data_IF_488159296953
#
_entry.id   IF_488159296953
#
_cell.length_a   1.000
_cell.length_b   1.000
_cell.length_c   1.000
_cell.angle_alpha   90.00
_cell.angle_beta   90.00
_cell.angle_gamma   90.00
#
_symmetry.space_group_name_H-M   'P 1'
#
loop_
_entity.id
_entity.type
_entity.pdbx_description
1 polymer ?
#
# COMPACT_ATOMS: atom_id res chain seq x y z
N UNK A 1 27.60 17.11 -22.23
CA UNK A 1 26.63 16.73 -21.43
C UNK A 1 27.77 15.50 -20.71
N UNK A 2 28.87 15.15 -21.51
CA UNK A 2 29.46 14.32 -20.75
C UNK A 2 30.75 14.58 -19.93
N UNK A 3 30.94 15.96 -20.24
CA UNK A 3 32.11 16.42 -19.24
C UNK A 3 31.55 17.13 -18.12
N UNK A 4 30.28 17.17 -17.69
CA UNK A 4 30.30 17.61 -17.04
C UNK A 4 29.44 16.84 -15.58
N UNK A 5 29.02 15.70 -16.16
CA UNK A 5 29.25 14.68 -15.59
C UNK A 5 30.19 13.93 -14.47
N UNK A 6 30.21 13.60 -12.92
CA UNK A 6 30.69 12.82 -12.52
C UNK A 6 31.32 11.63 -13.38
N UNK A 7 32.49 11.23 -13.16
CA UNK A 7 32.78 9.36 -13.99
C UNK A 7 33.24 8.41 -12.92
N UNK A 8 32.17 8.40 -11.87
CA UNK A 8 32.10 7.40 -10.67
C UNK A 8 30.35 7.27 -10.87
N UNK A 9 29.63 7.48 -11.28
CA UNK A 9 28.34 7.73 -10.88
C UNK A 9 27.84 6.17 -11.10
N UNK A 10 27.36 5.68 -9.82
CA UNK A 10 26.61 4.58 -9.65
C UNK A 10 25.26 4.64 -10.13
N UNK A 11 24.39 5.29 -9.82
CA UNK A 11 23.33 5.64 -9.49
C UNK A 11 22.78 7.35 -10.06
N UNK A 12 21.82 7.62 -11.26
CA UNK A 12 21.37 8.24 -11.42
C UNK A 12 19.72 8.19 -10.96
N UNK A 13 18.90 9.50 -10.01
CA UNK A 13 17.53 9.28 -9.41
C UNK A 13 17.42 9.97 -10.74
N UNK A 14 15.96 9.95 -11.25
CA UNK A 14 15.48 10.78 -12.09
C UNK A 14 13.96 11.39 -11.03
N UNK A 15 14.01 12.73 -10.26
CA UNK A 15 13.15 13.04 -9.78
C UNK A 15 11.66 13.69 -9.98
N UNK A 16 11.87 14.17 -11.32
CA UNK A 16 10.93 14.50 -11.70
C UNK A 16 9.68 13.36 -12.75
N UNK A 17 8.70 13.41 -12.95
CA UNK A 17 8.33 12.59 -13.80
C UNK A 17 7.79 12.99 -15.50
N UNK A 18 7.90 13.79 -15.59
CA UNK A 18 8.16 13.95 -17.28
C UNK A 18 9.00 15.18 -17.07
N UNK A 19 10.34 14.68 -17.64
CA UNK A 19 11.81 15.66 -17.67
C UNK A 19 12.36 14.81 -18.89
N UNK A 20 12.31 15.52 -20.37
CA UNK A 20 12.79 15.48 -21.14
C UNK A 20 14.46 15.41 -21.28
N UNK A 21 14.60 16.40 -20.38
CA UNK A 21 16.19 15.88 -20.22
C UNK A 21 16.97 14.93 -19.18
N UNK A 22 16.17 14.46 -18.31
CA UNK A 22 16.57 13.20 -17.53
C UNK A 22 17.03 11.89 -18.89
N UNK A 23 16.28 11.81 -19.79
CA UNK A 23 16.21 11.26 -20.69
C UNK A 23 17.83 11.15 -21.74
N UNK A 24 18.21 12.20 -21.95
CA UNK A 24 19.24 12.89 -22.70
C UNK A 24 20.37 13.44 -21.87
N UNK A 25 20.24 12.84 -20.58
CA UNK A 25 21.27 12.52 -19.22
C UNK A 25 21.29 11.18 -19.28
N UNK A 26 20.69 10.15 -19.21
CA UNK A 26 20.75 8.98 -19.17
C UNK A 26 21.17 8.32 -20.28
N UNK A 27 21.46 8.92 -21.65
CA UNK A 27 22.19 7.95 -22.73
C UNK A 27 23.83 8.79 -22.60
N UNK A 28 23.87 9.46 -21.94
CA UNK A 28 25.41 9.77 -21.27
C UNK A 28 26.12 9.32 -20.23
N UNK A 29 25.36 8.92 -19.23
CA UNK A 29 25.68 8.05 -18.29
C UNK A 29 26.44 6.82 -18.30
N UNK A 30 27.11 6.89 -17.18
CA UNK A 30 28.58 5.52 -17.46
C UNK A 30 27.45 3.81 -17.67
N UNK A 31 27.91 2.99 -18.27
CA UNK A 31 27.86 1.69 -18.34
C UNK A 31 27.21 1.11 -17.26
N UNK A 32 27.59 1.09 -15.95
CA UNK A 32 27.55 0.71 -14.17
C UNK A 32 26.75 1.36 -13.92
N UNK A 33 25.81 3.01 -14.50
CA UNK A 33 25.34 3.54 -13.90
C UNK A 33 23.52 2.91 -13.37
N UNK A 34 23.18 2.76 -12.43
CA UNK A 34 21.42 2.66 -12.58
C UNK A 34 20.59 3.62 -12.60
N UNK A 35 19.54 3.38 -13.38
CA UNK A 35 18.90 4.99 -13.35
C UNK A 35 17.24 4.24 -12.90
N UNK A 36 17.30 5.36 -11.51
CA UNK A 36 16.28 5.28 -10.93
C UNK A 36 14.67 6.34 -11.27
N UNK A 37 13.62 5.99 -11.00
CA UNK A 37 12.35 6.93 -11.02
C UNK A 37 11.90 7.47 -9.43
N UNK A 38 11.96 8.47 -9.09
CA UNK A 38 11.46 8.78 -7.76
C UNK A 38 9.73 7.98 -7.96
N UNK A 39 8.99 8.14 -8.81
CA UNK A 39 7.90 7.32 -8.52
C UNK A 39 8.05 5.98 -8.50
N UNK A 40 9.37 5.10 -8.83
CA UNK A 40 9.20 3.79 -8.47
C UNK A 40 9.20 3.55 -7.14
N UNK A 41 9.12 4.75 -6.40
CA UNK A 41 9.07 4.53 -4.56
C UNK A 41 7.57 4.68 -4.20
N UNK A 42 6.70 5.60 -5.53
CA UNK A 42 5.70 6.07 -4.91
C UNK A 42 4.28 5.05 -5.05
N UNK A 43 4.77 4.04 -4.72
CA UNK A 43 3.71 2.91 -4.34
C UNK A 43 3.49 1.63 -5.28
N UNK A 44 3.70 0.38 -5.33
CA UNK A 44 2.49 -0.31 -5.56
C UNK A 44 1.49 -0.36 -4.81
N UNK A 45 0.32 -0.90 -4.92
CA UNK A 45 -0.98 -0.42 -4.78
C UNK A 45 -0.71 -1.64 -2.99
N UNK A 46 -0.97 -1.22 -2.00
CA UNK A 46 -0.53 -1.41 -0.79
C UNK A 46 -1.53 -2.38 -0.54
N UNK A 47 -2.49 -2.74 -0.75
CA UNK A 47 -3.53 -3.95 -0.72
C UNK A 47 -2.66 -5.17 -1.04
N UNK A 48 -2.39 -4.93 -2.36
CA UNK A 48 -1.06 -5.98 -2.95
C UNK A 48 -0.67 -7.03 -1.98
N UNK A 49 0.09 -6.13 -1.24
CA UNK A 49 1.30 -6.84 -0.95
C UNK A 49 0.43 -7.32 0.58
N UNK A 50 -0.73 -7.70 1.47
CA UNK A 50 -0.95 -8.14 1.99
C UNK A 50 -1.24 -9.61 2.18
N UNK A 51 -0.02 -10.45 1.81
CA UNK A 51 0.19 -11.69 1.93
C UNK A 51 -0.87 -12.20 3.29
N UNK A 52 -2.01 -13.22 2.49
CA UNK A 52 -2.51 -13.44 4.09
C UNK A 52 -1.32 -14.61 4.87
N UNK A 53 -0.59 -15.01 4.83
CA UNK A 53 0.40 -15.76 5.74
C UNK A 53 1.43 -14.86 6.55
N UNK A 54 0.52 -14.15 7.25
CA UNK A 54 1.44 -13.83 8.45
C UNK A 54 1.88 -14.76 9.30
N UNK A 55 2.89 -15.72 9.53
CA UNK A 55 3.99 -16.05 10.53
C UNK A 55 5.48 -16.11 10.09
N UNK A 56 6.00 -15.07 10.43
CA UNK A 56 7.24 -14.65 10.17
C UNK A 56 8.28 -13.35 11.09
N UNK A 57 7.44 -12.70 11.78
CA UNK A 57 7.71 -11.17 11.60
C UNK A 57 7.36 -10.84 13.19
N UNK A 58 7.99 -11.21 14.42
CA UNK A 58 7.91 -10.95 15.80
C UNK A 58 9.00 -10.31 15.79
N UNK A 59 10.18 -10.89 15.46
CA UNK A 59 12.08 -10.87 15.17
C UNK A 59 11.82 -9.56 14.19
N UNK A 60 11.09 -9.49 12.81
CA UNK A 60 11.37 -8.69 11.84
C UNK A 60 10.73 -7.29 12.05
N UNK A 61 9.67 -7.05 13.17
CA UNK A 61 9.00 -5.95 13.52
C UNK A 61 9.94 -5.13 14.16
N UNK A 62 10.83 -5.77 15.35
CA UNK A 62 12.02 -5.23 16.05
C UNK A 62 13.03 -3.96 15.30
N UNK A 63 13.35 -4.90 13.80
CA UNK A 63 14.47 -4.51 12.82
C UNK A 63 13.77 -3.09 12.45
N UNK A 64 12.84 -3.08 11.93
CA UNK A 64 11.74 -2.43 11.02
C UNK A 64 11.55 -1.04 11.92
N UNK A 65 11.29 -1.39 13.05
CA UNK A 65 11.06 -0.20 14.04
C UNK A 65 12.13 0.50 14.10
N UNK A 66 13.22 0.14 14.75
CA UNK A 66 14.95 0.52 14.88
C UNK A 66 15.49 0.98 13.42
N UNK A 67 14.99 0.81 12.38
CA UNK A 67 15.80 1.55 10.98
C UNK A 67 14.85 2.52 11.03
N UNK A 68 13.69 2.63 11.09
CA UNK A 68 12.26 4.00 10.52
C UNK A 68 13.03 5.03 12.02
N UNK A 69 13.19 4.33 13.03
CA UNK A 69 13.43 5.46 14.08
C UNK A 69 14.95 6.13 13.71
N UNK A 70 15.93 5.37 13.35
CA UNK A 70 17.44 6.02 13.01
C UNK A 70 16.95 6.70 11.61
N UNK A 71 15.86 6.64 10.53
CA UNK A 71 15.87 7.11 9.52
C UNK A 71 15.62 7.94 9.57
N UNK A 72 14.19 8.22 10.73
CA UNK A 72 13.71 9.60 11.24
C UNK A 72 14.79 10.99 11.50
N UNK A 73 15.60 10.07 12.56
CA UNK A 73 16.48 11.08 13.48
C UNK A 73 16.80 11.96 12.23
N UNK A 74 17.98 11.16 11.78
CA UNK A 74 18.77 11.52 10.15
C UNK A 74 17.46 12.54 9.71
N UNK A 75 16.93 12.21 9.16
CA UNK A 75 15.84 13.42 8.65
C UNK A 75 15.15 14.22 9.51
N UNK A 76 15.18 14.32 10.50
CA UNK A 76 15.02 15.68 11.22
C UNK A 76 16.17 15.95 11.80
N UNK A 77 17.38 15.86 11.48
CA UNK A 77 18.57 16.26 11.93
C UNK A 77 18.95 17.34 10.19
N UNK A 78 18.74 16.51 9.38
CA UNK A 78 19.16 17.36 8.05
C UNK A 78 17.93 18.81 7.60
N UNK A 79 16.96 18.39 8.23
CA UNK A 79 15.83 19.94 8.31
C UNK A 79 16.17 20.77 9.11
N UNK A 80 16.93 20.76 10.30
CA UNK A 80 17.66 21.52 11.01
C UNK A 80 18.07 21.84 10.05
N UNK A 81 19.10 21.57 9.08
CA UNK A 81 20.18 22.45 8.57
C UNK A 81 20.05 22.97 7.26
N UNK A 82 18.21 22.41 6.78
CA UNK A 82 18.01 22.77 5.46
C UNK A 82 17.65 24.42 5.58
N UNK A 83 17.52 25.14 4.55
CA UNK A 83 17.32 26.26 4.12
C UNK A 83 15.59 26.19 3.74
N UNK A 84 14.93 27.40 4.03
CA UNK A 84 13.60 27.24 3.72
C UNK A 84 12.78 26.09 2.64
N UNK A 85 12.44 25.07 2.72
CA UNK A 85 12.11 24.57 1.60
C UNK A 85 10.79 24.71 1.28
N UNK A 86 10.32 25.37 -0.30
CA UNK A 86 8.89 25.38 -0.24
C UNK A 86 7.86 23.80 -0.53
N UNK A 87 7.05 23.52 0.58
CA UNK A 87 6.82 22.43 0.66
C UNK A 87 5.46 22.79 -0.40
N UNK A 88 4.66 22.12 -1.35
CA UNK A 88 3.69 22.30 -2.29
C UNK A 88 2.66 21.34 -1.37
N UNK A 89 2.05 22.26 -0.71
CA UNK A 89 0.74 21.55 -0.08
C UNK A 89 -0.94 21.51 -1.05
N UNK A 90 -1.46 20.78 -0.92
CA UNK A 90 -2.79 20.35 -1.70
C UNK A 90 -3.70 20.26 -0.79
N UNK A 91 -4.50 20.97 -0.94
CA UNK A 91 -5.74 20.66 -0.08
C UNK A 91 -6.97 19.43 -0.65
N UNK A 92 -7.48 18.86 0.50
CA UNK A 92 -8.40 18.31 0.59
C UNK A 92 -9.65 18.31 -1.02
N UNK A 93 -9.80 19.86 -1.07
CA UNK A 93 -10.92 19.57 -1.76
C UNK A 93 -10.11 20.00 -3.33
N UNK A 94 -8.42 20.00 -3.28
CA UNK A 94 -7.90 20.28 -4.81
C UNK A 94 -7.84 18.83 -5.57
N UNK A 95 -7.77 17.77 -4.71
CA UNK A 95 -8.03 16.30 -4.79
C UNK A 95 -9.19 16.03 -5.64
N UNK A 96 -10.28 16.18 -4.60
CA UNK A 96 -11.51 15.77 -5.20
C UNK A 96 -11.84 16.56 -6.51
N UNK A 97 -11.48 17.90 -6.86
CA UNK A 97 -11.48 18.51 -7.96
C UNK A 97 -10.55 17.82 -9.01
N UNK A 98 -9.42 17.34 -8.65
CA UNK A 98 -8.48 16.70 -9.25
C UNK A 98 -9.44 15.17 -9.54
N UNK A 99 -9.46 14.47 -8.86
CA UNK A 99 -10.21 13.14 -8.99
C UNK A 99 -11.73 13.38 -10.20
N UNK A 100 -12.45 14.25 -9.67
CA UNK A 100 -13.11 14.37 -10.30
C UNK A 100 -13.39 14.89 -12.47
N UNK A 101 -12.30 15.58 -12.31
CA UNK A 101 -11.86 15.96 -13.74
C UNK A 101 -11.37 14.52 -14.46
N UNK A 102 -12.17 13.44 -14.82
CA UNK A 102 -12.05 12.81 -15.47
C UNK A 102 -11.20 12.68 -16.75
N UNK A 103 -10.04 12.36 -16.62
CA UNK A 103 -9.39 11.85 -18.45
C UNK A 103 -9.67 13.01 -19.25
N UNK A 104 -8.88 14.51 -19.02
CA UNK A 104 -8.99 15.93 -20.10
C UNK A 104 -8.34 16.69 -19.81
N UNK A 105 -8.47 17.33 -18.52
CA UNK A 105 -7.70 18.55 -18.32
C UNK A 105 -6.20 17.95 -17.15
N UNK A 106 -5.31 18.43 -18.14
CA UNK A 106 -4.05 18.26 -17.58
C UNK A 106 -3.29 19.16 -16.84
N UNK A 107 -4.02 20.46 -16.76
CA UNK A 107 -3.34 21.43 -15.47
C UNK A 107 -4.13 20.75 -14.02
N UNK A 108 -4.90 20.22 -14.13
CA UNK A 108 -5.27 20.27 -12.38
C UNK A 108 -4.66 18.96 -11.83
N UNK A 109 -4.34 18.32 -13.01
CA UNK A 109 -3.39 17.15 -12.43
C UNK A 109 -2.11 17.28 -12.18
N UNK A 110 -1.74 17.93 -12.79
CA UNK A 110 -0.50 18.74 -12.60
C UNK A 110 0.08 18.84 -11.15
N UNK A 111 -0.78 19.89 -10.18
CA UNK A 111 -0.38 19.72 -8.71
C UNK A 111 -0.32 18.54 -8.44
N UNK A 112 -1.04 17.56 -8.45
CA UNK A 112 -0.54 15.95 -7.90
C UNK A 112 0.26 15.41 -8.23
N UNK A 113 0.85 15.69 -9.62
CA UNK A 113 2.28 14.97 -10.29
C UNK A 113 3.56 15.43 -9.29
N UNK A 114 3.42 16.06 -8.60
CA UNK A 114 4.73 16.69 -7.68
C UNK A 114 5.05 15.68 -7.32
N UNK A 115 6.25 14.59 -7.36
CA UNK A 115 6.19 13.34 -6.33
C UNK A 115 6.75 13.81 -5.19
N UNK A 116 6.34 15.08 -4.31
CA UNK A 116 6.53 15.79 -2.96
C UNK A 116 5.32 16.37 -2.40
N UNK A 117 4.52 16.18 -2.98
CA UNK A 117 3.23 17.24 -2.59
C UNK A 117 2.63 16.56 -1.41
N UNK A 118 2.18 17.51 -0.75
CA UNK A 118 1.90 17.20 0.56
C UNK A 118 0.21 17.60 1.30
N UNK A 119 -0.27 16.53 1.32
CA UNK A 119 -1.64 16.53 1.21
C UNK A 119 -1.68 17.53 3.07
N UNK A 120 -2.91 18.65 3.22
CA UNK A 120 -3.10 19.50 3.96
C UNK A 120 -4.49 19.12 4.43
N UNK A 121 -4.88 17.85 5.15
CA UNK A 121 -5.84 17.35 5.73
C UNK A 121 -6.92 18.50 6.46
N UNK A 122 -6.27 19.60 7.18
CA UNK A 122 -7.16 20.37 8.15
C UNK A 122 -7.43 21.53 7.16
N UNK A 123 -6.89 21.70 5.54
CA UNK A 123 -7.47 23.17 4.87
C UNK A 123 -9.19 23.09 4.30
N UNK A 124 -9.83 21.62 4.61
CA UNK A 124 -10.85 21.51 4.43
C UNK A 124 -11.94 20.54 5.60
N UNK A 125 -12.45 20.89 6.20
CA UNK A 125 -13.64 20.93 7.27
C UNK A 125 -14.56 20.04 6.52
N UNK A 126 -14.95 19.73 5.32
CA UNK A 126 -15.98 18.72 4.98
C UNK A 126 -15.20 18.29 3.57
N UNK A 127 -15.33 17.12 3.72
CA UNK A 127 -15.15 16.50 1.89
C UNK A 127 -15.76 15.49 1.86
N UNK A 128 -16.59 14.98 0.24
CA UNK A 128 -17.29 14.03 0.16
C UNK A 128 -16.23 12.50 0.04
N UNK A 129 -16.88 11.56 0.81
CA UNK A 129 -15.82 9.90 1.17
C UNK A 129 -16.30 9.62 0.04
N UNK A 130 -15.61 8.36 -0.75
CA UNK A 130 -16.70 7.64 -1.11
C UNK A 130 -16.98 6.35 -0.10
N UNK A 131 -17.90 5.92 0.09
CA UNK A 131 -18.74 4.68 1.02
C UNK A 131 -18.19 3.45 -0.03
N UNK A 132 -17.17 2.95 0.90
CA UNK A 132 -16.69 1.37 0.78
C UNK A 132 -17.44 0.54 1.17
N UNK A 133 -17.72 -0.27 0.70
CA UNK A 133 -18.40 -1.36 1.23
C UNK A 133 -17.50 -2.48 2.11
N UNK A 134 -17.76 -2.74 3.69
CA UNK A 134 -17.03 -3.16 4.43
C UNK A 134 -16.44 -4.22 4.12
N UNK A 135 -16.72 -5.24 3.23
CA UNK A 135 -16.03 -6.32 3.10
C UNK A 135 -14.79 -6.54 1.88
N UNK A 136 -14.20 -4.97 1.76
CA UNK A 136 -13.42 -4.69 1.36
C UNK A 136 -12.08 -4.61 1.57
N UNK A 137 -12.28 -5.04 3.00
CA UNK A 137 -10.62 -5.08 4.12
C UNK A 137 -11.16 -6.30 5.21
N UNK A 138 -9.89 -6.95 5.59
CA UNK A 138 -10.49 -8.15 6.44
C UNK A 138 -11.01 -7.19 7.47
N UNK A 139 -12.30 -7.84 8.21
CA UNK A 139 -12.74 -7.55 8.98
C UNK A 139 -12.32 -8.04 10.93
N UNK A 140 -11.99 -9.54 10.41
CA UNK A 140 -12.01 -10.25 11.36
C UNK A 140 -10.55 -10.53 12.20
N UNK A 141 -9.99 -10.48 12.83
CA UNK A 141 -8.58 -10.60 13.77
C UNK A 141 -8.26 -12.10 13.51
N UNK A 142 -7.09 -12.46 12.76
CA UNK A 142 -6.32 -13.76 12.91
C UNK A 142 -6.20 -14.16 14.22
N UNK A 143 -6.08 -13.60 15.35
CA UNK A 143 -5.77 -13.86 16.84
C UNK A 143 -6.41 -14.34 17.47
N UNK A 144 -8.24 -14.31 16.95
CA UNK A 144 -9.60 -14.61 17.85
C UNK A 144 -10.11 -15.36 17.30
N UNK A 145 -10.73 -15.98 18.28
CA UNK A 145 -11.99 -17.38 18.32
C UNK A 145 -13.53 -16.88 17.86
N UNK A 146 -14.04 -17.02 16.87
CA UNK A 146 -15.02 -16.28 16.82
C UNK A 146 -16.41 -17.61 16.85
N UNK A 147 -17.40 -17.38 17.84
CA UNK A 147 -18.20 -18.70 18.50
C UNK A 147 -19.83 -18.37 17.78
N UNK A 148 -20.22 -18.86 16.91
CA UNK A 148 -21.34 -18.74 16.26
C UNK A 148 -22.14 -20.44 16.94
N UNK A 149 -23.55 -19.55 17.62
CA UNK A 149 -24.73 -20.28 18.25
C UNK A 149 -25.85 -20.80 17.73
N UNK A 150 -26.03 -21.44 17.48
CA UNK A 150 -27.53 -21.90 16.62
C UNK A 150 -27.35 -21.60 15.30
N UNK A 151 -26.25 -21.38 14.50
CA UNK A 151 -25.47 -21.75 13.14
C UNK A 151 -25.14 -22.92 12.12
N UNK A 152 -25.64 -23.57 12.72
CA UNK A 152 -25.26 -24.78 11.77
C UNK A 152 -25.77 -25.63 10.50
N UNK A 153 -26.92 -24.66 10.51
CA UNK A 153 -27.34 -25.09 8.85
C UNK A 153 -26.30 -24.45 7.68
N UNK A 154 -26.82 -24.65 6.32
CA UNK A 154 -26.29 -24.47 5.32
C UNK A 154 -25.78 -22.45 5.24
N UNK A 155 -26.74 -21.73 6.17
CA UNK A 155 -26.35 -20.27 5.84
C UNK A 155 -25.48 -19.89 7.48
N UNK A 156 -25.77 -20.61 8.16
CA UNK A 156 -24.23 -20.74 9.08
C UNK A 156 -23.04 -21.19 8.26
N UNK A 157 -23.03 -21.97 7.59
CA UNK A 157 -21.69 -22.38 6.80
C UNK A 157 -21.01 -20.77 5.94
N UNK A 158 -22.21 -20.94 5.11
CA UNK A 158 -21.79 -19.65 3.94
C UNK A 158 -21.45 -18.23 4.47
N UNK A 159 -22.00 -18.17 5.85
CA UNK A 159 -21.53 -16.98 6.92
C UNK A 159 -20.28 -17.46 7.85
N UNK A 160 -19.80 -18.73 7.91
CA UNK A 160 -18.46 -18.99 7.70
C UNK A 160 -17.33 -19.10 6.35
N UNK A 161 -17.70 -19.37 5.75
CA UNK A 161 -16.86 -18.73 4.70
C UNK A 161 -16.48 -17.81 4.05
N UNK A 162 -17.61 -17.02 4.28
CA UNK A 162 -17.50 -14.92 4.31
C UNK A 162 -16.63 -14.86 5.50
N UNK A 163 -16.26 -14.80 6.49
CA UNK A 163 -15.63 -15.07 7.60
C UNK A 163 -14.66 -15.31 7.42
N UNK A 164 -14.19 -16.38 7.23
CA UNK A 164 -12.46 -17.13 6.57
C UNK A 164 -12.36 -16.04 5.26
N UNK A 165 -13.26 -15.55 4.36
CA UNK A 165 -12.66 -14.73 3.33
C UNK A 165 -12.08 -13.37 3.70
N UNK A 166 -12.97 -13.16 4.77
CA UNK A 166 -12.63 -11.73 5.77
C UNK A 166 -11.64 -11.81 7.02
N UNK A 167 -10.64 -12.82 6.71
CA UNK A 167 -9.71 -12.98 7.80
C UNK A 167 -9.72 -13.77 9.03
N UNK A 168 -10.95 -14.27 9.02
CA UNK A 168 -11.45 -15.61 10.39
C UNK A 168 -10.27 -16.48 10.39
N UNK A 169 -9.68 -17.07 11.41
CA UNK A 169 -8.63 -17.81 11.56
C UNK A 169 -9.42 -19.54 12.61
N UNK A 170 -10.31 -18.82 13.34
CA UNK A 170 -10.50 -19.51 14.28
C UNK A 170 -12.08 -19.49 14.64
N UNK A 171 -12.99 -20.21 13.61
CA UNK A 171 -14.39 -20.10 14.12
C UNK A 171 -15.06 -21.66 14.57
N UNK A 172 -15.84 -21.69 15.32
CA UNK A 172 -16.22 -22.21 16.62
C UNK A 172 -18.15 -22.86 16.29
N UNK A 173 -18.60 -23.64 15.69
CA UNK A 173 -19.92 -23.25 15.51
C UNK A 173 -20.54 -24.61 17.05
N UNK A 174 -21.36 -24.39 17.24
CA UNK A 174 -22.37 -24.87 18.57
C UNK A 174 -24.14 -25.12 17.80
N UNK A 175 -24.54 -26.31 17.88
CA UNK A 175 -25.87 -26.32 18.06
C UNK A 175 -26.75 -27.49 18.33
N UNK A 176 -27.77 -27.71 18.51
CA UNK A 176 -28.35 -28.59 18.80
C UNK A 176 -28.73 -29.50 17.87
N UNK A 177 -28.41 -29.48 16.85
CA UNK A 177 -28.84 -30.72 15.35
C UNK A 177 -27.43 -29.81 14.73
N UNK A 178 -26.49 -30.51 14.68
CA UNK A 178 -25.61 -30.39 13.85
C UNK A 178 -25.48 -30.76 12.58
N UNK A 179 -26.43 -30.38 11.47
CA UNK A 179 -26.45 -31.23 9.87
C UNK A 179 -25.80 -30.59 9.19
N UNK A 180 -24.03 -31.12 9.55
CA UNK A 180 -22.68 -30.69 8.87
C UNK A 180 -22.62 -31.89 7.57
N UNK A 181 -23.40 -31.82 6.78
CA UNK A 181 -22.94 -32.84 5.65
C UNK A 181 -21.35 -32.63 5.42
N UNK A 182 -21.05 -33.93 5.33
CA UNK A 182 -19.86 -33.89 5.26
C UNK A 182 -18.76 -33.99 4.32
N UNK A 183 -18.75 -32.44 4.04
CA UNK A 183 -17.87 -31.01 3.71
C UNK A 183 -16.28 -31.45 3.61
N UNK A 184 -16.04 -32.43 4.80
CA UNK A 184 -14.45 -32.40 5.02
C UNK A 184 -14.19 -33.65 4.16
N UNK A 185 -14.21 -33.09 2.54
CA UNK A 185 -13.61 -34.28 1.84
C UNK A 185 -13.01 -33.73 0.28
N UNK A 186 -12.98 -32.29 0.49
CA UNK A 186 -12.44 -30.97 -0.44
C UNK A 186 -11.30 -30.71 -0.90
N UNK A 187 -10.57 -30.41 0.43
CA UNK A 187 -9.23 -29.60 0.54
C UNK A 187 -7.62 -31.03 0.83
N UNK A 188 -7.74 -32.08 0.88
CA UNK A 188 -7.19 -33.29 0.89
C UNK A 188 -6.72 -33.75 -0.74
N UNK A 189 -7.02 -33.47 -1.67
CA UNK A 189 -6.80 -33.55 -3.07
C UNK A 189 -5.80 -32.74 -4.09
N UNK A 190 -5.01 -31.98 -3.62
CA UNK A 190 -4.27 -30.97 -4.29
C UNK A 190 -2.89 -30.80 -3.81
N UNK A 191 -2.28 -32.38 -3.68
CA UNK A 191 -0.81 -32.51 -2.87
C UNK A 191 -0.99 -34.37 -3.47
N UNK A 192 -0.78 -34.60 -4.86
CA UNK A 192 -0.26 -35.60 -4.83
C UNK A 192 -0.90 -35.88 -6.75
N UNK A 193 0.50 -34.68 -7.94
CA UNK A 193 0.69 -35.37 -8.93
C UNK A 193 1.54 -34.54 -9.43
N UNK A 194 2.75 -35.04 -9.97
CA UNK A 194 3.96 -35.13 -10.72
C UNK A 194 3.85 -33.46 -11.55
#
# INVERSE_FOLDING_TARGET
MRSLLPRDLARFVVASPEDPEAERIAEVLPVNCRVEHLTAFQGKPLYAAMSPYRSATERAQGMLGDTLRRALKHAQEDLKTSVNVAVNTVSSSDLVAAAQLRTGNIEAGSALRGALAVLDWQASPIVQARVSRLDTKPVFKADRTYWLVGLSGSLGLSICDWMIAKGAKYIVITSRSPHVEAAGRRVAGRRAQS
#
